data_IF_353024762848
#
_entry.id   IF_353024762848
#
_cell.length_a   1.000
_cell.length_b   1.000
_cell.length_c   1.000
_cell.angle_alpha   90.00
_cell.angle_beta   90.00
_cell.angle_gamma   90.00
#
_symmetry.space_group_name_H-M   'P 1'
#
loop_
_entity.id
_entity.type
_entity.pdbx_description
1 polymer ?
#
# COMPACT_ATOMS: atom_id res chain seq x y z
N UNK A 1 2.06 33.19 -0.19
CA UNK A 1 0.76 32.96 -0.11
C UNK A 1 0.86 31.49 -0.59
N UNK A 2 1.78 30.87 0.30
CA UNK A 2 1.59 29.55 0.06
C UNK A 2 0.69 28.75 0.27
N UNK A 3 0.56 27.85 -0.73
CA UNK A 3 -1.23 26.75 -1.10
C UNK A 3 -0.13 25.44 -0.60
N UNK A 4 -0.84 25.21 0.77
CA UNK A 4 -0.38 24.20 1.64
C UNK A 4 -1.73 23.20 0.53
N UNK A 5 -1.28 22.39 -0.59
CA UNK A 5 -2.49 21.66 -1.06
C UNK A 5 -2.34 20.50 -0.57
N UNK A 6 -3.74 20.21 0.65
CA UNK A 6 -3.43 19.37 1.29
C UNK A 6 -4.26 17.79 0.11
N UNK A 7 -2.99 17.05 -0.08
CA UNK A 7 -3.56 16.03 -0.44
C UNK A 7 -4.60 14.93 0.04
N UNK A 8 -5.79 15.01 -0.17
CA UNK A 8 -6.89 14.30 0.58
C UNK A 8 -6.95 12.41 0.01
N UNK A 9 -5.89 11.74 0.94
CA UNK A 9 -6.19 10.20 0.44
C UNK A 9 -7.09 9.46 1.54
N UNK A 10 -7.69 9.61 0.60
CA UNK A 10 -9.46 8.53 0.84
C UNK A 10 -8.79 7.10 1.15
N UNK A 11 -8.05 7.32 2.49
CA UNK A 11 -7.81 6.23 3.70
C UNK A 11 -8.89 5.13 3.86
N UNK A 12 -10.59 6.04 3.40
CA UNK A 12 -11.87 5.35 4.23
C UNK A 12 -12.03 3.78 3.87
N UNK A 13 -10.66 3.07 3.55
CA UNK A 13 -11.13 1.35 3.57
C UNK A 13 -11.60 1.37 5.15
N UNK A 14 -12.90 0.74 5.47
CA UNK A 14 -13.08 0.03 6.41
C UNK A 14 -12.99 -1.59 6.24
N UNK A 15 -13.03 -2.19 7.48
CA UNK A 15 -12.76 -3.45 7.86
C UNK A 15 -14.41 -3.83 7.51
N UNK A 16 -14.83 -5.25 6.66
CA UNK A 16 -15.87 -5.08 6.55
C UNK A 16 -16.52 -6.59 7.88
N UNK A 17 -15.49 -6.92 8.54
CA UNK A 17 -15.77 -7.71 9.83
C UNK A 17 -16.30 -6.55 11.06
N UNK A 18 -15.52 -5.76 11.17
CA UNK A 18 -15.27 -5.26 12.45
C UNK A 18 -15.71 -3.47 12.02
N UNK A 19 -15.95 -2.93 11.28
CA UNK A 19 -15.92 -1.84 10.67
C UNK A 19 -14.81 -0.46 10.83
N UNK A 20 -14.09 -1.17 11.85
CA UNK A 20 -12.77 -0.59 11.68
C UNK A 20 -11.68 0.26 10.71
N UNK A 21 -11.32 1.54 10.70
CA UNK A 21 -10.75 2.32 9.41
C UNK A 21 -9.41 2.09 9.77
N UNK A 22 -8.66 0.90 10.93
CA UNK A 22 -7.38 0.68 10.81
C UNK A 22 -7.23 -0.80 10.15
N UNK A 23 -6.88 -0.08 8.94
CA UNK A 23 -5.87 -1.45 8.22
C UNK A 23 -4.56 -0.85 7.71
N UNK A 24 -3.91 -2.20 7.47
CA UNK A 24 -2.36 -1.57 6.66
C UNK A 24 -1.95 -3.20 5.84
N UNK A 25 -1.73 -2.18 4.98
CA UNK A 25 -1.00 -3.40 3.61
C UNK A 25 0.18 -3.55 4.52
N UNK A 26 0.46 -5.21 4.45
CA UNK A 26 1.42 -6.18 4.78
C UNK A 26 2.27 -6.56 3.31
N UNK A 27 3.38 -7.58 3.41
CA UNK A 27 3.78 -8.40 2.50
C UNK A 27 4.28 -9.48 2.99
N UNK A 28 3.46 -10.12 2.27
CA UNK A 28 3.62 -12.12 2.62
C UNK A 28 3.86 -12.57 1.17
N UNK A 29 4.00 -13.95 1.74
CA UNK A 29 4.46 -14.91 0.17
C UNK A 29 3.76 -14.65 -0.96
N UNK A 30 2.54 -14.45 -0.82
CA UNK A 30 1.81 -14.53 -1.70
C UNK A 30 1.33 -12.80 -2.13
N UNK A 31 2.35 -12.14 -1.94
CA UNK A 31 2.11 -10.75 -2.30
C UNK A 31 1.58 -9.79 -1.31
N UNK A 32 1.37 -8.59 -1.75
CA UNK A 32 0.67 -7.84 -0.46
C UNK A 32 -0.56 -7.93 0.24
N UNK A 33 -0.94 -8.00 0.54
CA UNK A 33 -2.14 -7.72 1.54
C UNK A 33 -2.98 -6.84 2.97
N UNK A 34 -3.69 -5.89 2.95
CA UNK A 34 -4.49 -5.77 3.70
C UNK A 34 -5.01 -6.42 4.73
N UNK A 35 -4.30 -6.01 6.03
CA UNK A 35 -4.40 -6.55 7.51
C UNK A 35 -5.23 -5.46 8.27
N UNK A 36 -6.54 -5.89 9.08
CA UNK A 36 -6.91 -4.82 10.11
C UNK A 36 -6.25 -5.44 11.60
N UNK A 37 -6.41 -3.85 11.90
CA UNK A 37 -5.37 -4.26 12.96
C UNK A 37 -6.22 -4.74 14.38
N UNK A 38 -7.99 -4.24 14.19
CA UNK A 38 -8.35 -4.73 15.16
C UNK A 38 -8.86 -5.97 15.05
N UNK A 39 -9.16 -6.51 13.72
CA UNK A 39 -9.58 -7.41 13.30
C UNK A 39 -8.50 -9.43 13.24
N UNK A 40 -7.53 -8.66 12.99
CA UNK A 40 -5.98 -8.94 13.12
C UNK A 40 -5.93 -10.21 11.64
N UNK A 41 -6.56 -11.65 11.99
CA UNK A 41 -6.91 -12.47 11.14
C UNK A 41 -8.09 -12.50 10.52
N UNK A 42 -9.29 -11.99 11.05
CA UNK A 42 -10.38 -12.22 10.69
C UNK A 42 -10.99 -10.60 9.60
N UNK A 43 -9.98 -10.33 8.91
CA UNK A 43 -10.17 -8.71 8.46
C UNK A 43 -9.43 -8.78 6.91
N UNK A 44 -8.12 -9.57 6.72
CA UNK A 44 -7.38 -9.68 5.47
C UNK A 44 -8.17 -9.91 3.98
N UNK A 45 -7.63 -8.99 3.34
CA UNK A 45 -7.57 -8.74 2.12
C UNK A 45 -6.43 -8.61 1.33
N UNK A 46 -6.11 -9.99 0.38
CA UNK A 46 -4.98 -9.87 -0.89
C UNK A 46 -5.42 -8.52 -1.74
N UNK A 47 -3.88 -7.81 -1.69
CA UNK A 47 -4.26 -6.79 -3.03
C UNK A 47 -3.38 -7.24 -3.96
N UNK A 48 -4.99 -6.95 -5.30
CA UNK A 48 -4.25 -7.49 -6.66
C UNK A 48 -4.53 -6.18 -7.27
N UNK A 49 -3.05 -5.89 -7.41
CA UNK A 49 -2.97 -4.55 -8.51
C UNK A 49 -3.19 -4.96 -9.86
N UNK A 50 -3.64 -4.27 -10.90
CA UNK A 50 -4.01 -5.04 -12.13
C UNK A 50 -4.31 -3.48 -13.04
N UNK A 51 -3.47 -3.12 -14.24
CA UNK A 51 -3.60 -1.67 -14.72
C UNK A 51 -4.79 -1.55 -15.52
N UNK A 52 -5.66 -2.19 -15.58
CA UNK A 52 -6.68 -2.70 -16.32
C UNK A 52 -6.54 -2.95 -17.84
N UNK A 53 -5.28 -3.15 -17.94
CA UNK A 53 -4.50 -3.66 -19.00
C UNK A 53 -4.06 -5.28 -18.83
N UNK A 54 -4.95 -6.10 -20.27
CA UNK A 54 -4.10 -6.98 -20.11
C UNK A 54 -2.41 -7.21 -20.78
N UNK A 55 -2.29 -7.98 -19.99
CA UNK A 55 -0.37 -8.31 -20.03
C UNK A 55 0.61 -7.17 -19.53
N UNK A 56 0.01 -5.90 -19.02
CA UNK A 56 0.88 -5.00 -17.96
C UNK A 56 1.04 -5.71 -16.96
N UNK A 57 2.27 -5.34 -16.37
CA UNK A 57 2.98 -5.75 -15.43
C UNK A 57 3.37 -4.23 -14.27
N UNK A 58 2.09 -4.34 -13.84
CA UNK A 58 2.18 -3.07 -12.64
C UNK A 58 2.94 -3.81 -11.29
N UNK A 59 3.84 -2.82 -10.37
CA UNK A 59 4.55 -2.64 -9.75
C UNK A 59 4.23 -1.98 -8.03
N UNK A 60 4.09 -2.74 -6.70
CA UNK A 60 3.94 -1.88 -5.86
C UNK A 60 5.04 -1.30 -5.55
N UNK A 61 5.32 0.09 -5.09
CA UNK A 61 6.67 0.60 -5.03
C UNK A 61 6.00 1.12 -3.07
N UNK A 62 6.84 0.71 -2.21
CA UNK A 62 6.99 1.59 -1.06
C UNK A 62 7.79 2.65 -0.58
N UNK A 63 7.29 3.42 0.12
CA UNK A 63 7.68 4.62 0.23
C UNK A 63 7.23 5.19 1.79
N UNK A 64 8.24 4.36 2.93
CA UNK A 64 7.58 4.81 4.25
C UNK A 64 6.20 3.93 4.28
N UNK A 65 5.33 4.74 4.67
CA UNK A 65 4.04 4.62 5.31
C UNK A 65 2.80 4.65 3.79
N UNK A 66 3.62 4.99 2.47
CA UNK A 66 2.88 5.63 1.64
C UNK A 66 3.30 4.12 0.30
N UNK A 67 2.23 3.37 -0.21
CA UNK A 67 2.31 2.67 -1.05
C UNK A 67 1.55 3.00 -2.97
N UNK A 68 2.53 3.32 -3.18
CA UNK A 68 2.46 3.34 -5.03
C UNK A 68 2.42 2.07 -6.07
N UNK A 69 1.08 2.91 -6.55
CA UNK A 69 1.45 1.54 -7.31
C UNK A 69 1.67 1.94 -8.99
N UNK A 70 2.90 1.32 -9.41
CA UNK A 70 3.63 2.08 -10.41
C UNK A 70 3.17 1.06 -11.66
N UNK A 71 2.76 1.17 -12.65
CA UNK A 71 3.09 0.63 -14.07
C UNK A 71 4.25 1.06 -14.97
N UNK A 72 4.92 -0.25 -15.50
CA UNK A 72 6.29 0.05 -16.24
C UNK A 72 5.89 0.33 -17.79
N UNK A 73 4.46 -0.20 -18.12
CA UNK A 73 4.58 0.12 -19.46
C UNK A 73 3.68 1.29 -19.79
N UNK A 74 2.61 1.84 -18.93
CA UNK A 74 1.84 2.53 -19.40
C UNK A 74 2.69 4.15 -18.47
N UNK A 75 4.09 3.96 -17.71
CA UNK A 75 5.00 4.72 -16.72
C UNK A 75 4.16 6.07 -16.18
N UNK A 76 3.19 5.35 -15.31
CA UNK A 76 2.44 6.00 -14.36
C UNK A 76 2.68 5.24 -12.86
N UNK A 77 2.91 6.34 -12.58
CA UNK A 77 3.00 6.53 -10.92
C UNK A 77 1.78 7.24 -10.04
N UNK A 78 1.25 6.18 -9.39
CA UNK A 78 0.20 7.05 -8.42
C UNK A 78 -0.60 6.45 -7.05
N UNK A 79 -0.64 6.95 -6.17
CA UNK A 79 -0.66 6.65 -4.80
C UNK A 79 -1.63 5.33 -4.84
N UNK A 80 -1.44 3.91 -4.66
CA UNK A 80 -2.48 3.52 -3.68
C UNK A 80 -3.06 3.32 -2.97
N UNK A 81 -1.94 3.46 -1.57
CA UNK A 81 -2.49 3.24 -0.08
C UNK A 81 -1.56 4.17 0.69
N UNK A 82 -2.19 4.71 1.82
CA UNK A 82 -1.33 5.00 2.88
C UNK A 82 -1.48 4.55 4.52
N UNK A 83 -0.57 3.94 4.71
CA UNK A 83 -0.95 2.63 6.13
C UNK A 83 -0.61 3.91 7.01
N UNK A 84 -1.53 3.89 8.41
CA UNK A 84 -1.44 5.12 8.96
C UNK A 84 0.55 4.52 9.49
N UNK A 85 0.64 6.02 10.47
CA UNK A 85 1.91 6.19 11.00
C UNK A 85 1.67 5.21 12.20
N UNK A 86 0.94 4.90 12.95
CA UNK A 86 0.87 4.17 14.17
C UNK A 86 1.66 2.32 13.49
N UNK A 87 0.88 2.28 12.45
CA UNK A 87 2.14 1.26 11.77
C UNK A 87 3.42 0.89 11.99
N UNK A 88 4.35 2.00 11.83
CA UNK A 88 6.17 2.19 11.42
C UNK A 88 6.66 1.91 13.18
N UNK A 89 5.51 2.79 14.09
CA UNK A 89 6.20 2.27 15.47
C UNK A 89 6.70 0.66 15.80
N UNK A 90 5.99 0.01 15.13
CA UNK A 90 6.41 -1.28 15.54
C UNK A 90 8.03 -2.16 14.60
N UNK A 91 8.22 -1.51 13.73
CA UNK A 91 8.75 -1.72 13.15
C UNK A 91 10.36 -0.73 12.90
N UNK A 92 10.87 -0.77 13.95
CA UNK A 92 12.05 0.29 13.77
C UNK A 92 12.80 -0.73 12.77
N UNK A 93 13.55 -0.29 11.70
CA UNK A 93 14.95 -1.00 11.38
C UNK A 93 14.59 -1.46 9.96
N UNK A 94 15.16 -1.27 8.79
CA UNK A 94 15.21 -1.66 7.71
C UNK A 94 14.53 -0.95 6.56
N UNK A 95 14.98 -0.18 5.74
CA UNK A 95 15.20 0.31 4.82
C UNK A 95 15.42 -0.56 3.76
N UNK A 96 14.99 -1.97 3.57
CA UNK A 96 14.77 -2.65 2.65
C UNK A 96 15.34 -1.86 1.28
N UNK A 97 15.62 -1.52 0.75
CA UNK A 97 16.24 -1.11 -0.54
C UNK A 97 16.76 -2.32 -1.30
N UNK A 98 15.39 -3.31 -1.94
CA UNK A 98 15.28 -4.43 -2.98
C UNK A 98 15.54 -3.29 -4.20
N UNK A 99 16.52 -2.87 -4.20
CA UNK A 99 17.36 -2.66 -5.45
C UNK A 99 17.37 -3.78 -6.22
N UNK A 100 16.27 -4.00 -7.38
CA UNK A 100 16.57 -4.92 -8.36
C UNK A 100 17.85 -4.57 -9.03
N UNK A 101 18.68 -5.27 -9.35
CA UNK A 101 19.68 -4.96 -10.53
C UNK A 101 18.89 -5.10 -11.87
N UNK A 102 19.73 -4.11 -12.86
CA UNK A 102 18.73 -4.80 -14.44
C UNK A 102 20.20 -5.21 -14.73
N UNK A 103 19.95 -6.54 -15.28
CA UNK A 103 20.25 -7.41 -16.26
C UNK A 103 21.95 -7.81 -15.81
#
# INVERSE_FOLDING_TARGET
MEAAEQIKVDSSAKCRSCGSGKLSVQYGKYGYYFKCADCNANGNTPIKISCGQDGHKERIRKDGVKFFRECEQCKTSSLYFVNPAWLNLTNGGGLGFCLNPPS
#
